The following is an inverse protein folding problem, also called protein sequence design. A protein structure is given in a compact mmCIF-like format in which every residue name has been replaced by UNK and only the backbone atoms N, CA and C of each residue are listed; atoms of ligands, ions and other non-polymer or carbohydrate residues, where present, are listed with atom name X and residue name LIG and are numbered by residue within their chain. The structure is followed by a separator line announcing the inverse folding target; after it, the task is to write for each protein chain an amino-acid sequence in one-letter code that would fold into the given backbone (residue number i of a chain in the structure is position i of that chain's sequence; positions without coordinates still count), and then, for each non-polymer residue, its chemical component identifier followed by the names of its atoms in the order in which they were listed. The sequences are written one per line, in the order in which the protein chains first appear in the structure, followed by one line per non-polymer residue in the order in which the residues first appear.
data_IF_340934031244
#
_entry.id   IF_340934031244
#
_cell.length_a   1.000
_cell.length_b   1.000
_cell.length_c   1.000
_cell.angle_alpha   90.00
_cell.angle_beta   90.00
_cell.angle_gamma   90.00
#
_symmetry.space_group_name_H-M   'P 1'
#
loop_
_entity.id
_entity.type
_entity.pdbx_description
1 polymer ?
#
# COMPACT_ATOMS: atom_id res chain seq x y z
N UNK A 1 26.83 -45.17 -27.17
CA UNK A 1 25.46 -44.80 -27.64
C UNK A 1 24.87 -43.24 -27.47
N UNK A 2 24.20 -41.90 -28.38
CA UNK A 2 23.93 -41.22 -27.87
C UNK A 2 22.85 -41.31 -27.80
N UNK A 3 21.87 -40.67 -26.77
CA UNK A 3 20.33 -41.04 -26.64
C UNK A 3 19.96 -39.96 -27.33
N UNK A 4 18.90 -40.05 -28.22
CA UNK A 4 17.88 -39.85 -28.62
C UNK A 4 16.98 -38.38 -28.06
N UNK A 5 17.19 -37.00 -28.22
CA UNK A 5 16.33 -36.06 -27.70
C UNK A 5 14.86 -36.46 -28.10
N UNK A 6 13.97 -36.46 -26.98
CA UNK A 6 13.14 -36.41 -27.14
C UNK A 6 11.88 -35.22 -27.73
N UNK A 7 11.29 -35.25 -28.72
CA UNK A 7 10.85 -34.04 -29.36
C UNK A 7 9.70 -33.60 -28.15
N UNK A 8 10.89 -32.51 -28.61
CA UNK A 8 9.31 -30.71 -27.59
C UNK A 8 7.40 -31.61 -28.11
N UNK A 9 6.78 -31.35 -27.03
CA UNK A 9 5.94 -31.73 -27.02
C UNK A 9 4.74 -30.29 -27.50
N UNK A 10 4.86 -30.25 -28.76
CA UNK A 10 3.43 -29.53 -29.74
C UNK A 10 2.48 -29.53 -29.10
N UNK A 11 1.56 -28.23 -28.85
CA UNK A 11 0.45 -27.62 -28.58
C UNK A 11 -0.69 -28.70 -28.80
N UNK A 12 -0.74 -29.81 -28.00
CA UNK A 12 -2.38 -30.85 -28.13
C UNK A 12 -3.65 -29.89 -27.78
N UNK A 13 -4.33 -30.15 -28.69
CA UNK A 13 -6.00 -29.65 -27.83
C UNK A 13 -6.07 -30.01 -26.79
N UNK A 14 -6.48 -28.88 -25.51
CA UNK A 14 -6.26 -29.23 -24.21
C UNK A 14 -5.48 -28.65 -23.52
N UNK A 15 -4.12 -28.95 -24.16
CA UNK A 15 -3.07 -28.51 -23.37
C UNK A 15 -2.88 -27.34 -22.89
N UNK A 16 -3.61 -26.10 -22.89
CA UNK A 16 -3.86 -25.03 -22.01
C UNK A 16 -3.96 -25.54 -20.51
N UNK A 17 -3.25 -24.64 -19.61
CA UNK A 17 -3.42 -24.40 -17.98
C UNK A 17 -5.03 -24.10 -18.31
N UNK A 18 -6.08 -24.44 -17.55
CA UNK A 18 -6.90 -23.98 -17.61
C UNK A 18 -7.43 -22.36 -16.54
N UNK A 19 -8.06 -21.61 -17.71
CA UNK A 19 -8.39 -20.38 -16.73
C UNK A 19 -9.50 -20.40 -15.68
N UNK A 20 -8.52 -19.72 -14.70
CA UNK A 20 -9.70 -19.36 -13.42
C UNK A 20 -10.85 -18.49 -14.06
N UNK A 21 -11.99 -19.15 -13.12
CA UNK A 21 -13.13 -18.14 -13.44
C UNK A 21 -13.32 -17.73 -12.20
N UNK A 22 -13.82 -16.54 -11.85
CA UNK A 22 -13.77 -15.87 -10.52
C UNK A 22 -15.39 -15.77 -10.42
N UNK A 23 -16.07 -16.53 -9.14
CA UNK A 23 -17.54 -16.29 -8.60
C UNK A 23 -17.83 -15.35 -7.75
N UNK A 24 -19.32 -15.06 -7.25
CA UNK A 24 -19.34 -13.84 -6.74
C UNK A 24 -18.79 -14.29 -5.50
N UNK A 25 -18.95 -15.14 -4.89
CA UNK A 25 -18.00 -15.79 -3.40
C UNK A 25 -17.24 -14.94 -3.04
N UNK A 26 -16.36 -15.06 -4.61
CA UNK A 26 -14.92 -15.40 -4.48
C UNK A 26 -14.19 -13.38 -4.46
N UNK A 27 -15.10 -12.50 -5.36
CA UNK A 27 -15.12 -11.33 -5.60
C UNK A 27 -15.52 -10.64 -4.16
N UNK A 28 -16.66 -10.74 -3.30
CA UNK A 28 -17.10 -10.76 -1.74
C UNK A 28 -16.07 -10.80 -1.06
N UNK A 29 -15.60 -11.98 -1.14
CA UNK A 29 -14.31 -11.88 -0.10
C UNK A 29 -13.13 -11.16 -0.27
N UNK A 30 -12.45 -10.83 -1.81
CA UNK A 30 -11.31 -10.38 -2.35
C UNK A 30 -12.13 -8.70 -1.87
N UNK A 31 -13.37 -8.67 -1.84
CA UNK A 31 -13.74 -7.06 -1.80
C UNK A 31 -13.12 -6.80 0.33
N UNK A 32 -13.53 -7.65 0.82
CA UNK A 32 -13.62 -7.65 2.14
C UNK A 32 -12.39 -7.92 2.64
N UNK A 33 -11.52 -8.71 1.89
CA UNK A 33 -10.00 -8.65 2.38
C UNK A 33 -9.35 -7.37 2.31
N UNK A 34 -9.29 -7.46 1.13
CA UNK A 34 -9.06 -5.55 0.39
C UNK A 34 -9.55 -4.39 1.43
N UNK A 35 -10.57 -4.50 1.76
CA UNK A 35 -11.26 -3.32 2.52
C UNK A 35 -10.47 -3.61 3.95
N UNK A 36 -10.23 -4.73 4.58
CA UNK A 36 -9.29 -4.63 5.87
C UNK A 36 -7.61 -3.92 5.30
N UNK A 37 -7.43 -3.87 4.06
CA UNK A 37 -5.71 -3.61 3.70
C UNK A 37 -4.93 -4.90 3.75
N UNK A 38 -5.40 -6.14 4.00
CA UNK A 38 -4.89 -7.24 3.65
C UNK A 38 -3.40 -6.81 2.55
N UNK A 39 -2.50 -7.63 2.53
CA UNK A 39 -1.50 -7.24 1.41
C UNK A 39 -2.33 -8.65 0.41
N UNK A 40 -1.72 -8.30 -1.06
CA UNK A 40 -2.65 -8.98 -2.49
C UNK A 40 -1.78 -10.52 -2.46
N UNK A 41 -0.90 -10.79 -1.72
CA UNK A 41 -0.15 -11.83 -1.33
C UNK A 41 -0.73 -12.80 -0.76
N UNK A 42 -1.55 -12.12 0.82
CA UNK A 42 -2.06 -12.98 1.57
C UNK A 42 -3.64 -13.01 1.45
N UNK A 43 -4.63 -12.11 0.10
CA UNK A 43 -5.53 -12.32 0.23
C UNK A 43 -5.69 -13.67 -1.07
N UNK A 44 -4.23 -14.00 -1.91
CA UNK A 44 -4.34 -15.12 -2.74
C UNK A 44 -4.51 -16.55 -2.32
N UNK A 45 -3.94 -16.32 -0.59
CA UNK A 45 -4.17 -17.97 0.64
C UNK A 45 -5.63 -18.35 0.28
N UNK A 46 -6.47 -17.13 0.40
CA UNK A 46 -8.00 -17.27 0.56
C UNK A 46 -9.04 -17.87 -0.85
N UNK A 47 -8.55 -17.54 -1.82
CA UNK A 47 -9.01 -17.73 -3.12
C UNK A 47 -8.52 -19.44 -3.63
N UNK A 48 -9.38 -19.78 -3.92
CA UNK A 48 -8.94 -21.23 -4.23
C UNK A 48 -9.11 -21.31 -5.91
N UNK A 49 -8.21 -22.53 -6.43
CA UNK A 49 -8.73 -22.45 -7.93
C UNK A 49 -9.88 -24.19 -7.86
N UNK A 50 -10.02 -24.28 -9.28
CA UNK A 50 -10.75 -25.46 -9.30
C UNK A 50 -10.07 -26.98 -8.55
N UNK A 51 -8.67 -26.62 -8.46
CA UNK A 51 -7.75 -28.02 -7.76
C UNK A 51 -7.79 -27.83 -6.29
N UNK A 52 -8.65 -26.27 -5.91
CA UNK A 52 -7.99 -26.39 -4.38
C UNK A 52 -7.15 -25.32 -4.05
N UNK A 53 -6.38 -25.51 -4.88
CA UNK A 53 -4.77 -24.31 -4.44
C UNK A 53 -5.37 -22.75 -4.49
N UNK A 54 -4.41 -22.14 -3.81
CA UNK A 54 -4.31 -20.70 -3.87
C UNK A 54 -3.89 -20.13 -5.11
N UNK A 55 -4.57 -19.04 -5.68
CA UNK A 55 -4.51 -18.44 -6.91
C UNK A 55 -3.40 -17.68 -6.78
N UNK A 56 -2.49 -17.29 -7.85
CA UNK A 56 -2.00 -16.53 -8.18
C UNK A 56 -2.04 -15.23 -8.41
N UNK A 57 -1.29 -13.93 -7.88
CA UNK A 57 -1.34 -12.82 -7.37
C UNK A 57 -1.36 -11.97 -9.10
N UNK A 58 -0.79 -13.03 -10.35
CA UNK A 58 -1.74 -11.97 -11.42
C UNK A 58 -2.74 -12.12 -11.89
N UNK A 59 -2.81 -13.62 -11.43
CA UNK A 59 -4.40 -14.31 -11.63
C UNK A 59 -5.43 -13.48 -10.85
N UNK A 60 -5.12 -12.86 -9.59
CA UNK A 60 -6.51 -12.15 -8.53
C UNK A 60 -6.08 -10.92 -9.43
N UNK A 61 -4.88 -9.65 -9.62
CA UNK A 61 -5.08 -8.67 -10.08
C UNK A 61 -5.93 -8.72 -11.55
N UNK A 62 -5.78 -9.57 -11.98
CA UNK A 62 -6.50 -9.77 -13.73
C UNK A 62 -7.95 -9.69 -13.51
N UNK A 63 -8.59 -10.69 -12.48
CA UNK A 63 -10.09 -11.34 -12.25
C UNK A 63 -11.11 -10.00 -11.27
N UNK A 64 -10.01 -9.31 -10.37
CA UNK A 64 -10.43 -8.80 -9.13
C UNK A 64 -9.79 -7.73 -8.95
N UNK A 65 -9.71 -6.72 -9.75
CA UNK A 65 -9.38 -5.77 -10.18
C UNK A 65 -9.70 -3.99 -9.39
N UNK A 66 -11.10 -4.18 -9.81
CA UNK A 66 -12.35 -3.49 -9.22
C UNK A 66 -12.34 -3.82 -7.66
N UNK A 67 -12.26 -4.95 -7.13
CA UNK A 67 -12.31 -5.46 -6.04
C UNK A 67 -10.71 -4.70 -5.01
N UNK A 68 -10.26 -4.83 -5.46
CA UNK A 68 -8.96 -4.30 -4.88
C UNK A 68 -8.62 -2.83 -4.91
N UNK A 69 -9.17 -2.23 -5.81
CA UNK A 69 -9.05 -0.89 -6.12
C UNK A 69 -10.30 0.02 -5.26
N UNK A 70 -11.52 -0.67 -5.30
CA UNK A 70 -12.40 -0.02 -4.48
C UNK A 70 -12.46 -0.72 -2.87
N UNK A 71 -12.17 -1.28 -2.47
CA UNK A 71 -11.91 -2.38 -1.27
C UNK A 71 -12.10 -1.45 0.01
N UNK A 72 -10.55 -0.61 -0.25
CA UNK A 72 -10.23 0.07 0.53
C UNK A 72 -10.87 1.44 0.47
N UNK A 73 -11.29 2.26 -0.29
CA UNK A 73 -11.99 3.27 -0.36
C UNK A 73 -13.57 2.54 0.22
N UNK A 74 -14.15 1.55 -0.28
CA UNK A 74 -15.43 1.20 0.71
C UNK A 74 -15.20 1.60 2.49
N UNK A 75 -14.00 0.53 2.55
CA UNK A 75 -13.79 0.94 4.37
C UNK A 75 -13.77 1.94 5.07
N UNK A 76 -12.64 2.97 3.60
CA UNK A 76 -12.57 4.87 4.55
C UNK A 76 -13.82 5.19 4.66
N UNK A 77 -14.67 5.25 4.00
CA UNK A 77 -16.05 5.39 3.21
C UNK A 77 -17.30 5.23 4.96
N UNK A 78 -16.96 3.54 5.15
CA UNK A 78 -17.54 3.23 6.31
C UNK A 78 -17.27 4.06 7.56
N UNK A 79 -15.59 3.99 7.59
CA UNK A 79 -15.47 4.74 8.37
C UNK A 79 -15.71 6.19 8.86
N UNK A 80 -15.42 6.93 7.57
CA UNK A 80 -15.88 8.19 7.36
C UNK A 80 -17.08 8.57 7.83
N UNK A 81 -18.06 8.00 7.11
CA UNK A 81 -19.98 7.88 7.92
C UNK A 81 -20.06 7.97 9.56
N UNK A 82 -19.25 6.88 10.01
CA UNK A 82 -18.92 6.50 11.59
C UNK A 82 -18.86 7.55 12.02
N UNK A 83 -17.24 8.64 11.68
CA UNK A 83 -16.80 9.66 12.16
C UNK A 83 -17.78 10.91 11.82
N UNK A 84 -18.29 10.78 10.57
CA UNK A 84 -19.55 11.85 10.52
C UNK A 84 -20.99 12.36 11.49
N UNK A 85 -21.17 10.59 12.34
CA UNK A 85 -22.44 10.24 12.32
C UNK A 85 -22.04 10.46 13.90
N UNK A 86 -20.97 9.99 14.47
CA UNK A 86 -20.57 10.95 15.92
C UNK A 86 -20.45 12.40 15.89
N UNK A 87 -19.90 12.85 14.91
CA UNK A 87 -19.58 14.39 14.73
C UNK A 87 -20.78 15.28 15.24
N UNK A 88 -21.94 14.77 14.05
CA UNK A 88 -23.10 15.78 14.01
C UNK A 88 -24.07 14.80 15.62
N UNK A 89 -24.09 14.19 16.36
CA UNK A 89 -24.33 13.40 17.43
C UNK A 89 -23.38 14.21 18.77
N UNK A 90 -22.66 15.21 18.52
CA UNK A 90 -22.25 16.08 19.82
C UNK A 90 -20.61 15.48 20.20
N UNK A 91 -20.27 14.47 19.75
CA UNK A 91 -18.83 13.52 20.17
C UNK A 91 -17.36 15.25 19.77
N UNK A 92 -17.45 15.95 20.75
CA UNK A 92 -16.37 16.82 20.07
C UNK A 92 -15.10 16.43 19.73
N UNK A 93 -14.70 14.98 20.50
CA UNK A 93 -13.23 14.92 19.59
C UNK A 93 -13.33 14.67 17.87
N UNK A 94 -14.95 13.93 17.62
CA UNK A 94 -14.88 13.82 16.28
C UNK A 94 -14.93 15.04 15.27
N UNK A 95 -15.85 16.23 16.13
CA UNK A 95 -16.27 17.35 15.97
C UNK A 95 -14.78 17.93 15.28
N UNK A 96 -13.97 18.23 16.40
CA UNK A 96 -12.84 19.09 16.42
C UNK A 96 -11.70 17.95 15.28
N UNK A 97 -11.54 16.51 14.94
CA UNK A 97 -11.04 15.60 13.94
C UNK A 97 -11.52 16.13 12.60
N UNK A 98 -12.87 16.87 12.75
CA UNK A 98 -13.40 16.81 11.27
C UNK A 98 -13.05 18.05 10.80
N UNK A 99 -13.14 19.20 12.08
CA UNK A 99 -12.87 20.26 11.50
C UNK A 99 -11.36 20.69 10.92
N UNK A 100 -10.65 20.14 11.52
CA UNK A 100 -8.76 20.00 10.99
C UNK A 100 -8.47 19.47 10.34
N UNK A 101 -9.46 17.53 9.99
CA UNK A 101 -8.98 17.18 8.63
C UNK A 101 -9.76 17.27 7.27
N UNK A 102 -10.54 17.18 7.58
CA UNK A 102 -11.81 18.01 6.50
C UNK A 102 -12.54 19.43 6.40
N UNK A 103 -12.69 20.10 7.04
CA UNK A 103 -13.01 21.25 6.90
C UNK A 103 -12.00 22.44 6.98
N UNK A 104 -10.75 22.22 6.93
CA UNK A 104 -9.62 23.02 6.61
C UNK A 104 -9.14 24.09 7.80
N UNK A 105 -9.73 23.71 8.83
CA UNK A 105 -9.34 24.21 10.37
C UNK A 105 -7.67 23.81 10.83
N UNK A 106 -6.76 24.97 10.50
CA UNK A 106 -5.31 24.95 11.24
C UNK A 106 -5.16 25.24 12.71
N UNK A 107 -4.35 24.44 13.33
CA UNK A 107 -3.50 25.15 14.32
C UNK A 107 -2.58 26.36 13.76
N UNK A 108 -2.88 27.56 14.80
CA UNK A 108 -2.30 28.38 14.59
C UNK A 108 -0.57 28.01 14.95
N UNK A 109 -0.02 28.04 14.58
CA UNK A 109 1.73 28.01 15.25
C UNK A 109 2.55 29.06 14.80
N UNK A 110 3.36 29.51 15.72
CA UNK A 110 3.93 30.45 15.67
C UNK A 110 5.42 29.96 15.84
N UNK A 111 5.82 29.65 14.61
CA UNK A 111 6.96 29.00 15.56
C UNK A 111 8.43 29.97 14.86
N UNK A 112 9.22 30.74 16.30
CA UNK A 112 10.03 31.19 16.22
C UNK A 112 11.49 30.19 16.53
N UNK A 113 12.35 30.46 15.37
CA UNK A 113 13.53 29.86 14.81
C UNK A 113 14.82 31.17 15.30
N UNK A 114 15.27 30.61 15.93
CA UNK A 114 16.89 30.73 16.55
C UNK A 114 17.77 29.95 16.78
N UNK A 115 19.00 30.03 16.59
CA UNK A 115 20.04 29.44 16.78
C UNK A 115 20.83 29.57 18.19
N UNK A 116 21.65 28.94 18.75
CA UNK A 116 22.02 29.04 19.86
C UNK A 116 22.25 30.06 20.59
N UNK A 117 21.39 29.90 21.78
CA UNK A 117 21.36 30.81 23.05
C UNK A 117 20.61 32.43 22.36
N UNK A 118 20.04 31.66 21.16
CA UNK A 118 18.66 32.82 21.02
C UNK A 118 19.41 33.84 19.47
N UNK A 119 20.35 33.37 19.22
CA UNK A 119 21.29 34.01 18.33
C UNK A 119 20.99 33.49 16.97
N UNK A 120 21.14 34.10 16.01
CA UNK A 120 20.72 33.95 14.14
C UNK A 120 21.07 31.94 14.34
N UNK A 121 20.44 31.93 13.41
CA UNK A 121 20.81 30.65 13.02
C UNK A 121 21.68 30.47 11.98
N UNK A 122 22.34 29.68 12.15
CA UNK A 122 24.16 29.30 11.67
C UNK A 122 23.96 28.25 10.68
N UNK A 123 23.67 28.75 9.45
CA UNK A 123 24.04 28.17 7.97
C UNK A 123 25.88 27.68 7.48
N UNK A 124 26.08 26.65 7.27
CA UNK A 124 27.12 26.15 6.35
C UNK A 124 26.71 25.81 4.93
N UNK A 125 27.23 26.49 4.16
CA UNK A 125 27.16 26.01 2.82
C UNK A 125 28.44 25.71 2.26
N UNK A 126 28.65 24.29 2.12
CA UNK A 126 29.52 23.41 1.40
C UNK A 126 29.63 22.82 -0.01
N UNK A 127 30.99 23.04 -0.93
CA UNK A 127 30.38 22.19 -2.07
C UNK A 127 30.74 20.54 -1.92
N UNK A 128 29.93 20.21 -2.50
CA UNK A 128 30.35 18.25 -3.53
C UNK A 128 31.71 17.88 -2.86
N UNK A 129 32.59 19.03 -3.51
CA UNK A 129 33.93 18.00 -3.15
C UNK A 129 34.69 18.42 -1.44
N UNK A 130 34.08 19.52 -0.87
CA UNK A 130 34.26 19.93 0.34
C UNK A 130 33.68 18.77 1.22
N UNK A 131 32.43 18.26 0.90
CA UNK A 131 31.41 17.37 2.00
C UNK A 131 32.40 15.93 1.52
N UNK A 132 32.63 15.58 0.49
CA UNK A 132 33.56 14.26 0.67
C UNK A 132 34.91 14.28 1.24
N UNK A 133 35.28 14.94 1.15
CA UNK A 133 36.96 15.41 1.75
C UNK A 133 36.67 15.20 3.40
N UNK A 134 35.52 15.87 3.99
CA UNK A 134 35.41 15.84 5.27
C UNK A 134 34.87 14.22 5.70
N UNK A 135 33.65 13.95 4.87
CA UNK A 135 33.41 12.50 5.14
C UNK A 135 34.15 11.50 4.70
N UNK A 136 35.44 11.38 4.08
CA UNK A 136 36.57 10.31 4.25
C UNK A 136 37.00 10.88 5.17
N UNK A 137 37.65 11.92 5.67
CA UNK A 137 38.49 12.23 7.21
C UNK A 137 37.58 11.79 8.24
N UNK A 138 36.45 12.07 8.03
CA UNK A 138 35.68 11.48 9.67
C UNK A 138 35.75 9.46 9.29
N UNK A 139 35.69 8.96 8.28
CA UNK A 139 35.28 7.67 7.81
C UNK A 139 36.63 6.96 7.71
N UNK A 140 38.08 7.91 8.29
CA UNK A 140 38.88 7.40 8.72
C UNK A 140 39.68 7.26 10.25
N UNK A 141 38.72 7.92 10.78
CA UNK A 141 39.28 8.00 11.98
C UNK A 141 38.29 7.35 12.95
N UNK A 142 37.24 6.16 12.39
CA UNK A 142 36.64 5.49 12.78
C UNK A 142 37.35 3.87 12.79
#
# INVERSE_FOLDING_TARGET
MPGAKGKSGGKRPGAGRSTFKPTDEHRDLVMQLAAFGLRHSDICLFIKDAKGKPISEPTMRKNFAVELDTGKLKANVKVAQTLYKKAIGGDTTSIIFWLKSQAGWKDTQRVELTGNGGGPIQSVSMTPDEFREIAKNIAEEV
#
